data_IF_843345149127
#
_entry.id   IF_843345149127
#
_cell.length_a   1.000
_cell.length_b   1.000
_cell.length_c   1.000
_cell.angle_alpha   90.00
_cell.angle_beta   90.00
_cell.angle_gamma   90.00
#
_symmetry.space_group_name_H-M   'P 1'
#
loop_
_entity.id
_entity.type
_entity.pdbx_description
1 polymer ?
#
# COMPACT_ATOMS: atom_id res chain seq x y z
N UNK A 1 66.50 -41.61 -36.05
CA UNK A 1 66.46 -41.77 -37.08
C UNK A 1 65.21 -40.57 -37.74
N UNK A 2 65.53 -39.97 -38.73
CA UNK A 2 64.07 -39.41 -39.23
C UNK A 2 63.26 -37.85 -38.21
N UNK A 3 63.29 -36.51 -38.82
CA UNK A 3 64.06 -35.45 -39.88
C UNK A 3 62.92 -34.37 -39.91
N UNK A 4 63.79 -33.61 -40.01
CA UNK A 4 63.44 -32.53 -39.86
C UNK A 4 62.47 -31.59 -41.53
N UNK A 5 61.68 -30.87 -41.57
CA UNK A 5 61.33 -30.53 -43.00
C UNK A 5 60.03 -29.90 -42.37
N UNK A 6 60.14 -28.25 -42.67
CA UNK A 6 59.19 -26.76 -42.35
C UNK A 6 58.88 -26.84 -44.00
N UNK A 7 57.45 -26.33 -43.82
CA UNK A 7 57.11 -25.83 -44.92
C UNK A 7 55.83 -24.57 -44.34
N UNK A 8 56.24 -23.44 -44.70
CA UNK A 8 55.36 -22.01 -44.28
C UNK A 8 54.85 -21.83 -45.39
N UNK A 9 53.57 -21.25 -45.44
CA UNK A 9 52.52 -20.34 -46.33
C UNK A 9 52.11 -18.96 -45.68
N UNK A 10 52.30 -18.19 -46.05
CA UNK A 10 51.84 -16.96 -45.51
C UNK A 10 50.84 -16.67 -46.12
N UNK A 11 49.66 -15.90 -45.07
CA UNK A 11 48.57 -15.06 -45.75
C UNK A 11 48.19 -13.77 -44.70
N UNK A 12 48.25 -12.66 -45.39
CA UNK A 12 48.25 -11.58 -45.18
C UNK A 12 46.91 -11.35 -44.57
N UNK A 13 46.72 -10.65 -43.72
CA UNK A 13 45.40 -9.64 -43.36
C UNK A 13 44.85 -9.00 -42.21
N UNK A 14 45.07 -7.83 -41.44
CA UNK A 14 44.60 -7.13 -40.95
C UNK A 14 44.17 -7.29 -39.97
N UNK A 15 44.58 -6.90 -38.69
CA UNK A 15 44.05 -6.79 -37.39
C UNK A 15 43.36 -5.35 -37.44
N UNK A 16 41.72 -5.64 -37.72
CA UNK A 16 40.77 -5.29 -37.21
C UNK A 16 40.30 -4.77 -36.07
N UNK A 17 40.52 -3.86 -35.46
CA UNK A 17 39.66 -3.48 -33.80
C UNK A 17 38.67 -4.02 -34.12
N UNK A 18 37.81 -4.65 -33.02
CA UNK A 18 36.29 -4.48 -32.77
C UNK A 18 35.53 -3.13 -32.50
N UNK A 19 35.34 -2.50 -33.73
CA UNK A 19 34.82 -1.01 -33.56
C UNK A 19 33.60 -1.53 -32.60
N UNK A 20 33.82 -0.53 -31.43
CA UNK A 20 32.70 -0.31 -30.50
C UNK A 20 31.64 0.15 -30.94
N UNK A 21 30.59 -0.50 -31.07
CA UNK A 21 29.10 -0.07 -31.08
C UNK A 21 28.50 -0.14 -30.00
N UNK A 22 28.96 0.53 -29.14
CA UNK A 22 27.76 1.17 -28.02
C UNK A 22 26.53 0.76 -28.62
N UNK A 23 25.77 0.41 -28.31
CA UNK A 23 24.55 -0.13 -28.63
C UNK A 23 23.83 0.51 -27.40
N UNK A 24 23.62 1.80 -27.70
CA UNK A 24 22.54 1.98 -26.73
C UNK A 24 21.89 0.98 -26.37
N UNK A 25 21.01 0.72 -25.38
CA UNK A 25 20.33 -0.13 -24.99
C UNK A 25 18.76 0.64 -25.59
N UNK A 26 18.26 -0.02 -27.16
CA UNK A 26 17.31 0.34 -27.36
C UNK A 26 16.07 -0.26 -26.23
N UNK A 27 15.51 0.76 -25.62
CA UNK A 27 14.44 0.10 -24.56
C UNK A 27 13.29 -0.24 -25.77
N UNK A 28 13.33 -1.49 -26.14
CA UNK A 28 11.86 -2.22 -26.70
C UNK A 28 10.83 -1.49 -26.57
N UNK A 29 10.35 -0.39 -27.20
CA UNK A 29 9.14 0.63 -27.23
C UNK A 29 7.86 -0.38 -27.25
N UNK A 30 7.71 -1.38 -26.67
CA UNK A 30 6.49 -2.20 -26.98
C UNK A 30 5.85 -1.90 -26.08
N UNK A 31 4.39 -1.10 -26.30
CA UNK A 31 3.38 -0.13 -25.98
C UNK A 31 4.15 1.16 -25.17
N UNK A 32 3.98 2.01 -26.39
CA UNK A 32 3.24 3.22 -25.95
C UNK A 32 1.72 3.30 -26.13
N UNK A 33 1.14 3.04 -25.47
CA UNK A 33 -0.31 3.71 -25.54
C UNK A 33 -0.73 4.56 -26.07
N UNK A 34 -1.93 5.21 -27.23
CA UNK A 34 -2.39 5.84 -27.40
C UNK A 34 -2.32 6.88 -26.73
N UNK A 35 -2.19 7.74 -26.70
CA UNK A 35 -2.02 9.45 -25.93
C UNK A 35 -0.82 9.80 -24.93
N UNK A 36 0.15 8.76 -25.51
CA UNK A 36 1.40 9.39 -24.38
C UNK A 36 2.25 10.04 -25.33
N UNK A 37 2.48 11.33 -25.02
CA UNK A 37 3.60 12.38 -25.20
C UNK A 37 4.91 11.53 -25.12
N UNK A 38 5.85 11.85 -26.25
CA UNK A 38 7.15 11.58 -25.52
C UNK A 38 7.95 13.09 -25.85
N UNK A 39 8.82 12.86 -25.12
CA UNK A 39 10.14 14.27 -25.01
C UNK A 39 11.10 13.50 -25.04
N UNK A 40 12.17 13.97 -26.12
CA UNK A 40 13.84 14.07 -26.33
C UNK A 40 14.19 15.27 -25.73
N UNK A 41 15.39 15.19 -24.98
CA UNK A 41 16.23 16.44 -25.08
C UNK A 41 16.66 16.04 -23.61
N UNK A 42 17.96 17.28 -23.11
CA UNK A 42 18.77 17.47 -21.90
C UNK A 42 17.91 17.75 -21.21
N UNK A 43 16.70 18.28 -21.41
CA UNK A 43 16.13 18.84 -20.37
C UNK A 43 14.37 18.73 -20.59
N UNK A 44 13.59 17.72 -20.09
CA UNK A 44 12.12 17.78 -20.63
C UNK A 44 11.20 17.97 -19.29
N UNK A 45 10.14 19.13 -20.01
CA UNK A 45 9.05 18.97 -18.84
C UNK A 45 8.12 18.97 -19.05
N UNK A 46 6.75 18.74 -18.34
CA UNK A 46 5.34 18.04 -18.89
C UNK A 46 4.84 18.93 -17.39
N UNK A 47 3.98 19.83 -17.39
CA UNK A 47 2.86 20.32 -16.78
C UNK A 47 2.31 21.87 -16.72
N UNK A 48 2.17 21.76 -15.98
CA UNK A 48 1.20 24.15 -16.79
C UNK A 48 2.03 25.20 -16.79
N UNK A 49 3.60 24.73 -15.91
CA UNK A 49 4.32 26.30 -15.94
C UNK A 49 5.61 25.76 -16.33
N UNK A 50 6.42 25.57 -17.52
CA UNK A 50 7.73 25.50 -18.59
C UNK A 50 8.18 26.32 -18.01
N UNK A 51 9.45 25.35 -17.09
CA UNK A 51 10.62 26.06 -16.56
C UNK A 51 11.17 27.75 -17.42
N UNK A 52 11.04 27.42 -18.68
CA UNK A 52 11.63 28.63 -19.62
C UNK A 52 12.31 27.73 -20.60
N UNK A 53 13.34 28.87 -21.04
CA UNK A 53 14.16 28.43 -22.27
C UNK A 53 15.29 27.44 -22.03
N UNK A 54 14.82 26.37 -23.17
CA UNK A 54 15.99 25.52 -23.18
C UNK A 54 15.01 24.34 -22.59
N UNK A 55 13.76 24.18 -21.93
CA UNK A 55 13.46 23.20 -22.24
C UNK A 55 12.52 22.18 -23.22
N UNK A 56 12.28 21.05 -23.27
CA UNK A 56 11.07 20.90 -24.35
C UNK A 56 9.87 20.61 -23.01
N UNK A 57 8.56 21.77 -23.82
CA UNK A 57 7.67 21.67 -22.33
C UNK A 57 6.16 20.77 -23.10
N UNK A 58 5.54 20.19 -22.58
CA UNK A 58 4.40 19.81 -23.07
C UNK A 58 3.50 20.13 -21.79
N UNK A 59 2.48 19.79 -21.78
CA UNK A 59 0.98 19.80 -20.41
C UNK A 59 0.19 18.71 -20.64
N UNK A 60 0.95 17.84 -21.28
CA UNK A 60 0.16 16.36 -21.53
C UNK A 60 0.80 15.26 -20.03
N UNK A 61 -0.54 14.92 -19.35
CA UNK A 61 -0.69 14.02 -18.33
C UNK A 61 -0.20 12.26 -18.31
N UNK A 62 0.59 12.05 -19.54
CA UNK A 62 0.70 10.75 -20.32
C UNK A 62 2.13 10.95 -20.84
N UNK A 63 3.29 10.93 -20.67
CA UNK A 63 4.20 11.46 -20.85
C UNK A 63 5.36 9.99 -20.62
N UNK A 64 6.16 10.03 -21.65
CA UNK A 64 7.63 9.14 -22.21
C UNK A 64 8.58 10.39 -21.85
N UNK A 65 9.14 10.72 -20.82
CA UNK A 65 10.87 11.51 -21.09
C UNK A 65 11.80 10.96 -20.85
N UNK A 66 12.87 10.89 -21.87
CA UNK A 66 14.23 10.55 -22.13
C UNK A 66 15.28 11.75 -21.96
N UNK A 67 15.70 11.77 -21.11
CA UNK A 67 16.80 12.59 -21.04
C UNK A 67 18.39 11.93 -21.75
N UNK A 68 18.76 12.88 -22.61
CA UNK A 68 20.32 11.79 -23.32
C UNK A 68 21.35 12.67 -22.93
N UNK A 69 21.32 13.67 -21.71
CA UNK A 69 23.34 13.58 -21.77
C UNK A 69 22.88 13.26 -20.28
N UNK A 70 24.74 13.28 -19.86
CA UNK A 70 25.11 13.01 -18.49
C UNK A 70 24.70 14.14 -17.79
N UNK A 71 23.39 13.99 -16.65
CA UNK A 71 23.40 15.49 -15.77
C UNK A 71 21.50 15.77 -16.53
N UNK A 72 21.39 15.39 -17.40
CA UNK A 72 19.77 15.70 -18.17
C UNK A 72 18.73 15.21 -17.06
N UNK A 73 17.97 16.30 -17.29
CA UNK A 73 17.04 16.50 -16.11
C UNK A 73 14.90 16.36 -17.01
N UNK A 74 14.38 15.46 -16.17
CA UNK A 74 13.30 15.18 -16.49
C UNK A 74 12.52 15.70 -15.07
N UNK A 75 11.22 16.73 -15.46
CA UNK A 75 10.31 16.82 -14.89
C UNK A 75 8.70 17.02 -15.11
N UNK A 76 7.92 16.10 -14.64
CA UNK A 76 7.06 15.89 -14.74
C UNK A 76 6.00 16.38 -13.44
N UNK A 77 4.90 17.09 -13.70
CA UNK A 77 3.79 16.93 -12.76
C UNK A 77 2.33 17.29 -13.50
N UNK A 78 1.54 16.09 -13.35
CA UNK A 78 -0.10 16.18 -13.38
C UNK A 78 -0.29 16.95 -12.00
N UNK A 79 -1.51 17.63 -12.76
CA UNK A 79 -2.45 18.89 -11.54
C UNK A 79 -3.80 18.22 -12.27
N UNK A 80 -4.32 18.84 -11.39
CA UNK A 80 -6.26 18.64 -11.35
C UNK A 80 -6.84 18.78 -13.11
N UNK A 81 -5.93 19.48 -13.56
CA UNK A 81 -6.53 20.70 -14.77
C UNK A 81 -6.89 19.74 -16.12
N UNK A 82 -6.53 18.41 -16.13
CA UNK A 82 -7.42 17.77 -17.38
C UNK A 82 -7.72 16.08 -16.88
N UNK A 83 -9.40 16.23 -16.54
CA UNK A 83 -10.22 14.29 -16.86
C UNK A 83 -9.65 14.26 -18.04
N UNK A 84 -8.76 12.77 -18.06
CA UNK A 84 -8.93 11.77 -19.33
C UNK A 84 -10.22 11.57 -19.93
N UNK A 85 -11.40 11.38 -19.05
CA UNK A 85 -12.10 11.10 -19.66
C UNK A 85 -13.64 11.10 -19.70
N UNK A 86 -13.27 11.40 -18.00
CA UNK A 86 -15.11 11.57 -17.44
C UNK A 86 -14.83 12.88 -16.18
N UNK A 87 -15.52 13.31 -15.80
CA UNK A 87 -15.73 14.65 -14.72
C UNK A 87 -15.09 13.79 -13.70
N UNK A 88 -15.34 12.38 -13.33
CA UNK A 88 -14.95 11.62 -12.01
C UNK A 88 -13.69 10.65 -12.20
N UNK A 89 -13.28 10.94 -13.52
CA UNK A 89 -11.84 10.34 -13.28
C UNK A 89 -10.70 10.72 -13.83
N UNK A 90 -9.59 10.98 -12.80
CA UNK A 90 -8.05 11.15 -13.19
C UNK A 90 -7.26 10.47 -13.28
N UNK A 91 -6.38 10.33 -14.42
CA UNK A 91 -5.28 9.05 -14.40
C UNK A 91 -3.71 10.45 -15.06
N UNK A 92 -2.95 10.04 -14.42
CA UNK A 92 -1.71 10.17 -14.52
C UNK A 92 -0.35 9.22 -14.83
N UNK A 93 0.59 9.44 -15.94
CA UNK A 93 1.38 8.49 -16.42
C UNK A 93 2.27 8.72 -16.92
N UNK A 94 3.33 8.57 -15.99
CA UNK A 94 4.69 9.70 -15.90
C UNK A 94 6.02 8.23 -15.78
N UNK A 95 6.46 8.35 -17.45
CA UNK A 95 8.31 7.02 -17.31
C UNK A 95 8.75 8.22 -18.00
N UNK A 96 10.19 7.89 -16.89
CA UNK A 96 11.59 8.97 -16.72
C UNK A 96 12.22 7.92 -16.96
N UNK A 97 13.26 8.59 -17.95
CA UNK A 97 14.62 8.27 -18.27
C UNK A 97 15.87 8.97 -18.08
N UNK A 98 16.85 9.02 -17.35
CA UNK A 98 17.91 10.42 -17.33
C UNK A 98 18.87 10.25 -15.97
N UNK A 99 19.51 10.85 -15.77
CA UNK A 99 20.57 11.21 -14.62
C UNK A 99 19.66 11.71 -13.36
N UNK A 100 18.50 12.31 -13.10
CA UNK A 100 17.47 13.06 -12.41
C UNK A 100 16.27 13.26 -13.12
N UNK A 101 15.54 12.60 -12.21
CA UNK A 101 13.78 12.74 -12.74
C UNK A 101 13.12 13.24 -11.44
N UNK A 102 12.05 13.59 -11.80
CA UNK A 102 10.94 14.49 -10.80
C UNK A 102 9.60 13.91 -10.94
N UNK A 103 8.91 13.61 -10.77
CA UNK A 103 7.73 13.14 -11.37
C UNK A 103 6.38 13.71 -9.42
N UNK A 104 5.27 14.60 -10.03
CA UNK A 104 4.24 15.09 -8.98
C UNK A 104 3.04 14.21 -10.13
N UNK A 105 2.19 14.21 -9.17
CA UNK A 105 0.74 13.49 -9.59
C UNK A 105 0.07 13.67 -8.49
N UNK A 106 -0.85 14.50 -8.75
CA UNK A 106 -1.06 15.66 -7.97
C UNK A 106 -2.70 15.55 -8.37
N UNK A 107 -3.69 14.63 -7.81
CA UNK A 107 -5.25 14.13 -8.02
C UNK A 107 -6.41 14.51 -7.20
N UNK A 108 -6.86 15.73 -7.43
CA UNK A 108 -8.06 16.08 -6.48
C UNK A 108 -9.38 15.45 -6.88
N UNK A 109 -10.40 15.02 -6.61
CA UNK A 109 -11.90 15.13 -7.20
C UNK A 109 -12.77 15.23 -5.90
N UNK A 110 -13.84 15.87 -6.59
CA UNK A 110 -14.61 16.02 -5.38
C UNK A 110 -16.12 15.38 -6.22
N UNK A 111 -16.78 14.06 -6.26
CA UNK A 111 -17.43 13.83 -6.89
C UNK A 111 -17.91 12.41 -5.70
N UNK A 112 -19.00 12.14 -5.92
CA UNK A 112 -19.70 11.01 -5.30
C UNK A 112 -19.07 9.86 -5.40
N UNK A 113 -19.05 9.78 -6.85
CA UNK A 113 -18.36 8.42 -7.58
C UNK A 113 -16.73 9.26 -8.28
N UNK A 114 -16.01 8.76 -7.67
CA UNK A 114 -14.36 8.68 -8.37
C UNK A 114 -13.51 7.98 -8.36
N UNK A 115 -12.53 7.91 -9.28
CA UNK A 115 -11.36 7.62 -9.14
C UNK A 115 -9.99 7.88 -10.12
N UNK A 116 -9.01 7.57 -9.32
CA UNK A 116 -7.65 7.94 -9.09
C UNK A 116 -6.59 7.34 -9.41
N UNK A 117 -5.94 7.57 -10.28
CA UNK A 117 -5.05 6.75 -10.86
C UNK A 117 -3.45 6.78 -11.49
N UNK A 118 -2.65 6.85 -10.60
CA UNK A 118 -1.33 7.46 -10.59
C UNK A 118 -0.39 6.31 -11.15
N UNK A 119 0.83 6.38 -11.46
CA UNK A 119 1.43 5.79 -12.70
C UNK A 119 2.66 6.59 -12.63
N UNK A 120 3.92 6.19 -11.94
CA UNK A 120 5.53 6.60 -11.63
C UNK A 120 6.30 5.80 -12.40
N UNK A 121 7.27 5.61 -13.22
CA UNK A 121 8.15 4.74 -13.12
C UNK A 121 9.56 5.20 -14.01
N UNK A 122 10.47 5.70 -12.76
CA UNK A 122 11.92 6.45 -13.07
C UNK A 122 12.95 5.52 -13.19
N UNK A 123 13.86 5.86 -14.18
CA UNK A 123 14.78 5.01 -14.51
C UNK A 123 16.01 5.96 -14.56
N UNK A 124 17.05 5.91 -13.32
CA UNK A 124 18.14 7.19 -12.93
C UNK A 124 19.21 6.98 -12.04
N UNK A 125 19.81 8.13 -11.75
CA UNK A 125 20.89 7.96 -10.61
C UNK A 125 19.90 8.89 -9.46
N UNK A 126 18.97 9.63 -9.37
CA UNK A 126 18.16 10.16 -8.83
C UNK A 126 16.74 10.21 -9.30
N UNK A 127 16.04 9.37 -8.90
CA UNK A 127 14.64 9.51 -8.68
C UNK A 127 13.23 10.37 -7.78
N UNK A 128 13.04 10.94 -7.46
CA UNK A 128 11.79 11.48 -6.82
C UNK A 128 10.68 11.58 -7.46
N UNK A 129 9.32 10.74 -6.50
CA UNK A 129 8.16 11.09 -6.98
C UNK A 129 7.57 11.13 -5.73
N UNK A 130 6.81 12.36 -6.10
CA UNK A 130 5.23 12.48 -5.06
C UNK A 130 4.13 12.54 -5.70
N UNK A 131 2.80 11.45 -5.15
CA UNK A 131 1.68 11.52 -5.41
C UNK A 131 1.01 11.69 -4.45
N UNK A 132 -0.20 12.11 -4.62
CA UNK A 132 -0.93 12.83 -3.84
C UNK A 132 -2.32 12.61 -4.61
N UNK A 133 -3.57 11.72 -3.67
CA UNK A 133 -4.44 11.44 -4.44
C UNK A 133 -5.71 12.04 -3.21
N UNK A 134 -6.67 13.00 -3.68
CA UNK A 134 -8.20 13.04 -2.63
C UNK A 134 -8.74 13.16 -3.47
N UNK A 135 -9.92 12.44 -2.41
CA UNK A 135 -11.34 12.18 -3.05
C UNK A 135 -12.22 12.78 -2.22
N UNK A 136 -13.44 13.81 -2.11
CA UNK A 136 -14.05 14.80 -1.13
C UNK A 136 -15.57 13.90 -2.26
N UNK A 137 -16.63 13.65 -0.83
CA UNK A 137 -17.87 13.93 -1.45
C UNK A 137 -18.35 14.37 -0.17
N UNK A 138 -19.63 14.57 -0.20
CA UNK A 138 -20.06 15.35 0.87
C UNK A 138 -21.45 15.66 0.59
N UNK A 139 -22.91 15.29 1.35
CA UNK A 139 -24.13 15.29 1.25
C UNK A 139 -24.82 14.53 -0.36
N UNK A 140 -24.10 13.24 -0.03
CA UNK A 140 -24.90 12.25 -1.13
C UNK A 140 -25.62 11.08 -0.15
N UNK A 141 -26.45 10.39 -0.62
CA UNK A 141 -26.81 9.17 -0.13
C UNK A 141 -25.85 7.90 -0.58
N UNK A 142 -25.17 7.68 -1.87
CA UNK A 142 -24.04 6.78 -2.03
C UNK A 142 -22.84 7.64 -2.30
N UNK A 143 -21.70 6.96 -1.94
CA UNK A 143 -20.31 7.54 -2.43
C UNK A 143 -19.12 6.70 -2.74
N UNK A 144 -18.57 6.56 -3.35
CA UNK A 144 -17.56 5.43 -3.57
C UNK A 144 -15.94 5.93 -4.10
N UNK A 145 -15.20 5.86 -3.32
CA UNK A 145 -13.95 6.47 -3.44
C UNK A 145 -12.47 5.13 -4.09
N UNK A 146 -12.00 5.50 -5.16
CA UNK A 146 -10.87 4.61 -5.67
C UNK A 146 -9.76 5.09 -5.84
N UNK A 147 -8.80 4.85 -5.38
CA UNK A 147 -7.47 5.55 -5.54
C UNK A 147 -6.40 4.62 -5.80
N UNK A 148 -5.83 4.48 -6.91
CA UNK A 148 -4.85 3.88 -7.12
C UNK A 148 -3.07 4.31 -7.71
N UNK A 149 -2.20 3.92 -7.13
CA UNK A 149 -0.80 4.71 -6.86
C UNK A 149 -0.29 3.11 -7.21
N UNK A 150 1.03 3.55 -8.29
CA UNK A 150 2.20 2.68 -9.11
C UNK A 150 3.44 3.42 -9.25
N UNK A 151 4.50 3.10 -8.68
CA UNK A 151 5.51 3.64 -8.17
C UNK A 151 6.70 2.51 -8.79
N UNK A 152 7.55 2.76 -9.92
CA UNK A 152 8.62 2.04 -9.74
C UNK A 152 10.25 2.96 -10.10
N UNK A 153 11.20 2.55 -8.92
CA UNK A 153 11.73 3.52 -9.02
C UNK A 153 13.31 2.71 -9.04
N UNK A 154 14.11 3.11 -10.05
CA UNK A 154 15.57 2.37 -10.22
C UNK A 154 16.51 3.09 -10.44
N UNK A 155 18.13 2.49 -10.18
CA UNK A 155 19.32 2.79 -11.37
C UNK A 155 19.59 2.39 -12.77
N UNK A 156 20.02 2.91 -13.69
CA UNK A 156 20.41 2.51 -14.67
C UNK A 156 21.74 2.03 -14.54
N UNK A 157 22.17 1.07 -15.16
CA UNK A 157 23.32 0.07 -15.08
C UNK A 157 24.28 -0.51 -14.40
N UNK A 158 23.59 -0.19 -12.92
CA UNK A 158 24.01 -0.93 -11.76
C UNK A 158 24.67 0.31 -11.10
N UNK A 159 24.42 1.50 -11.61
CA UNK A 159 24.66 2.61 -10.82
C UNK A 159 24.54 2.75 -9.05
N UNK A 160 24.67 3.55 -8.40
CA UNK A 160 24.26 3.65 -6.98
C UNK A 160 23.12 4.53 -7.67
N UNK A 161 21.70 4.51 -7.21
CA UNK A 161 20.54 5.39 -7.79
C UNK A 161 19.91 5.66 -5.93
N UNK A 162 19.59 6.95 -5.98
CA UNK A 162 18.45 7.75 -4.72
C UNK A 162 17.38 7.41 -5.13
N UNK A 163 16.17 7.17 -4.97
CA UNK A 163 14.52 6.26 -5.11
C UNK A 163 14.23 7.00 -3.93
N UNK A 164 13.46 8.28 -4.10
CA UNK A 164 12.53 8.34 -2.75
C UNK A 164 11.19 8.69 -3.08
N UNK A 165 10.21 8.24 -2.67
CA UNK A 165 8.52 8.38 -2.75
C UNK A 165 7.94 8.89 -1.46
N UNK A 166 7.16 9.96 -1.58
CA UNK A 166 5.94 10.12 -0.64
C UNK A 166 4.95 10.20 -1.94
N UNK A 167 4.01 9.37 -1.03
CA UNK A 167 2.75 9.10 -1.33
C UNK A 167 1.33 9.50 -0.06
N UNK A 168 0.49 9.85 -0.75
CA UNK A 168 -0.54 10.64 0.23
C UNK A 168 -1.93 10.36 -0.97
N UNK A 169 -2.58 9.04 0.06
CA UNK A 169 -3.97 8.87 -0.23
C UNK A 169 -4.99 9.63 0.86
N UNK A 170 -6.11 10.10 0.25
CA UNK A 170 -7.33 10.34 1.03
C UNK A 170 -8.54 10.36 0.22
N UNK A 171 -9.13 9.94 1.35
CA UNK A 171 -10.90 9.45 1.04
C UNK A 171 -11.62 10.28 2.51
N UNK A 172 -12.18 10.99 1.75
CA UNK A 172 -13.74 11.51 2.57
C UNK A 172 -14.71 11.72 2.04
N UNK A 173 -15.83 11.10 2.71
CA UNK A 173 -16.97 10.78 2.73
C UNK A 173 -18.11 10.88 3.64
N UNK A 174 -19.02 11.91 3.51
CA UNK A 174 -19.94 12.35 4.76
C UNK A 174 -21.35 12.36 3.29
N UNK A 175 -22.25 11.64 4.55
CA UNK A 175 -23.43 10.91 3.63
C UNK A 175 -24.36 11.24 4.81
N UNK A 176 -25.85 11.91 4.01
CA UNK A 176 -26.68 12.44 4.98
C UNK A 176 -27.70 13.79 4.58
N UNK A 177 -28.93 13.70 4.54
CA UNK A 177 -29.55 14.86 4.64
C UNK A 177 -29.29 16.04 5.52
N UNK A 178 -29.89 17.21 5.43
CA UNK A 178 -29.86 18.08 6.52
C UNK A 178 -30.90 17.32 7.58
N UNK A 179 -30.29 18.39 9.05
CA UNK A 179 -31.18 17.31 10.26
C UNK A 179 -32.61 17.64 10.39
N UNK A 180 -32.74 18.36 8.96
CA UNK A 180 -34.67 18.54 8.75
C UNK A 180 -35.37 18.18 8.21
N UNK A 181 -34.43 17.30 7.13
CA UNK A 181 -35.27 16.91 6.00
C UNK A 181 -35.35 15.25 5.87
N UNK A 182 -36.31 14.47 6.28
CA UNK A 182 -36.60 13.58 6.60
C UNK A 182 -36.85 12.82 5.22
N UNK A 183 -36.31 12.70 4.40
CA UNK A 183 -36.38 12.13 2.99
C UNK A 183 -35.48 11.88 2.62
N UNK A 184 -33.61 11.64 3.60
CA UNK A 184 -32.52 11.02 3.75
C UNK A 184 -32.92 9.78 3.04
N UNK A 185 -32.53 9.27 2.05
CA UNK A 185 -32.52 7.70 1.24
C UNK A 185 -32.66 7.06 2.92
N UNK A 186 -33.39 5.37 2.47
CA UNK A 186 -33.29 4.81 3.49
C UNK A 186 -31.83 3.72 3.35
N UNK A 187 -31.25 3.59 2.93
CA UNK A 187 -29.72 3.41 2.88
C UNK A 187 -28.84 4.72 2.38
N UNK A 188 -27.94 4.83 2.88
CA UNK A 188 -26.31 5.70 2.79
C UNK A 188 -25.41 4.44 2.69
N UNK A 189 -24.84 4.53 1.82
CA UNK A 189 -23.87 3.92 1.10
C UNK A 189 -21.99 4.50 0.93
N UNK A 190 -21.20 4.16 1.96
CA UNK A 190 -19.83 4.93 1.62
C UNK A 190 -18.99 3.64 1.35
N UNK A 191 -18.30 3.75 0.41
CA UNK A 191 -16.83 2.53 -0.19
C UNK A 191 -15.77 3.26 -0.42
N UNK A 192 -14.45 3.23 0.33
CA UNK A 192 -13.15 3.86 -0.02
C UNK A 192 -12.48 2.17 -0.23
N UNK A 193 -11.34 2.11 -1.41
CA UNK A 193 -10.63 1.66 -1.99
C UNK A 193 -9.28 2.58 -2.10
N UNK A 194 -8.23 2.02 -1.35
CA UNK A 194 -6.82 2.64 -1.50
C UNK A 194 -6.06 1.58 -1.86
N UNK A 195 -4.86 1.86 -2.65
CA UNK A 195 -4.29 0.82 -3.27
C UNK A 195 -2.34 1.97 -3.60
N UNK A 196 -1.63 1.07 -2.56
CA UNK A 196 -0.53 1.92 -3.08
C UNK A 196 0.51 0.19 -3.64
N UNK A 197 1.09 0.22 -4.86
CA UNK A 197 2.24 -0.63 -4.97
C UNK A 197 3.31 0.27 -5.58
N UNK A 198 4.76 -0.30 -4.73
CA UNK A 198 5.90 0.95 -4.90
C UNK A 198 7.06 -0.45 -5.09
N UNK A 199 7.54 -0.13 -6.09
CA UNK A 199 9.18 -1.35 -5.93
C UNK A 199 10.08 -0.25 -6.54
N UNK A 200 11.34 0.06 -5.38
CA UNK A 200 12.39 0.52 -5.91
C UNK A 200 13.60 -0.42 -5.85
N UNK A 201 14.82 -0.49 -6.25
CA UNK A 201 15.79 -0.83 -7.05
C UNK A 201 17.06 0.20 -6.72
N UNK A 202 17.88 -0.12 -6.21
CA UNK A 202 19.14 0.43 -5.62
C UNK A 202 20.71 -0.79 -5.98
N UNK A 203 21.53 -0.13 -6.63
CA UNK A 203 22.37 -0.58 -6.46
C UNK A 203 23.99 0.05 -5.66
N UNK A 204 24.89 -0.60 -5.08
CA UNK A 204 26.33 -0.12 -4.78
C UNK A 204 25.67 0.32 -3.48
N UNK A 205 25.75 1.50 -3.07
CA UNK A 205 25.62 2.67 -2.07
C UNK A 205 24.10 3.22 -1.85
N UNK A 206 23.32 3.13 -2.92
CA UNK A 206 22.28 3.83 -3.27
C UNK A 206 21.30 3.28 -2.25
N UNK A 207 19.95 4.25 -2.24
CA UNK A 207 19.43 4.07 -1.01
C UNK A 207 17.71 4.57 -2.22
N UNK A 208 17.18 3.53 -1.03
CA UNK A 208 15.64 3.81 -1.59
C UNK A 208 14.75 4.09 -0.34
N UNK A 209 13.78 5.14 -0.35
CA UNK A 209 13.08 5.94 0.71
C UNK A 209 11.43 5.73 0.49
N UNK A 210 10.89 5.06 1.09
CA UNK A 210 9.44 5.37 0.95
C UNK A 210 8.65 6.01 1.79
N UNK A 211 7.70 7.36 1.82
CA UNK A 211 6.73 7.40 2.78
C UNK A 211 5.30 7.47 2.18
N UNK A 212 4.63 6.66 2.89
CA UNK A 212 3.10 6.42 2.12
C UNK A 212 1.83 6.82 3.81
N UNK A 213 1.24 7.45 3.29
CA UNK A 213 0.23 8.33 4.31
C UNK A 213 -0.74 7.75 3.30
N UNK A 214 -1.76 6.53 3.57
CA UNK A 214 -3.21 6.49 3.45
C UNK A 214 -4.51 6.44 4.33
N UNK A 215 -5.49 7.11 4.17
CA UNK A 215 -6.40 7.72 5.02
C UNK A 215 -7.85 7.55 4.60
N UNK A 216 -8.48 7.02 5.47
CA UNK A 216 -10.22 6.61 4.75
C UNK A 216 -11.22 7.84 6.57
N UNK A 217 -11.79 8.32 5.87
CA UNK A 217 -12.60 9.15 6.77
C UNK A 217 -14.24 9.40 6.38
N UNK A 218 -14.84 8.32 6.89
CA UNK A 218 -16.31 8.32 6.39
C UNK A 218 -17.46 8.73 7.93
N UNK A 219 -18.39 9.29 7.29
CA UNK A 219 -19.39 9.70 8.50
C UNK A 219 -20.58 9.44 7.12
N UNK A 220 -21.29 8.72 8.04
CA UNK A 220 -22.83 8.51 8.28
C UNK A 220 -23.94 8.87 8.55
N UNK A 221 -24.78 9.85 8.19
CA UNK A 221 -25.76 10.27 9.37
C UNK A 221 -26.96 10.55 8.82
N UNK A 222 -28.65 10.14 9.95
CA UNK A 222 -29.80 10.56 9.28
C UNK A 222 -30.76 9.47 8.81
N UNK A 223 -29.75 8.16 7.68
CA UNK A 223 -30.25 7.28 7.70
C UNK A 223 -30.89 6.33 8.15
N UNK A 224 -31.93 5.15 8.42
CA UNK A 224 -32.00 4.19 9.33
C UNK A 224 -30.85 2.77 9.02
N UNK A 225 -30.44 2.93 7.60
CA UNK A 225 -29.44 2.15 7.28
C UNK A 225 -28.18 2.57 6.56
N UNK A 226 -27.28 2.51 7.18
CA UNK A 226 -25.73 2.64 6.82
C UNK A 226 -24.71 2.28 6.98
N UNK A 227 -24.41 1.70 5.49
CA UNK A 227 -23.47 1.16 5.42
C UNK A 227 -22.10 1.59 4.91
N UNK A 228 -20.70 1.37 5.87
CA UNK A 228 -19.61 1.77 5.44
C UNK A 228 -18.42 0.91 5.44
N UNK A 229 -17.63 0.83 4.23
CA UNK A 229 -16.67 0.03 3.80
C UNK A 229 -17.30 -1.42 3.87
N UNK A 230 -18.81 -1.70 3.39
CA UNK A 230 -19.17 -3.05 3.60
C UNK A 230 -19.45 -4.26 2.42
N UNK A 231 -19.18 -3.30 1.27
CA UNK A 231 -19.14 -3.84 0.37
C UNK A 231 -17.15 -3.74 -0.06
N UNK A 232 -17.45 -5.52 -0.70
CA UNK A 232 -16.01 -5.90 -0.95
C UNK A 232 -15.80 -5.15 -2.32
N UNK A 233 -14.25 -4.95 -2.38
CA UNK A 233 -13.44 -4.15 -3.05
C UNK A 233 -12.61 -5.05 -4.02
N UNK A 234 -12.14 -4.89 -5.05
CA UNK A 234 -11.87 -5.70 -6.32
C UNK A 234 -10.65 -6.24 -6.23
N UNK A 235 -9.76 -5.09 -5.71
CA UNK A 235 -8.03 -4.97 -5.69
C UNK A 235 -7.65 -5.17 -4.03
N UNK A 236 -6.91 -6.16 -4.50
CA UNK A 236 -5.65 -6.29 -3.81
C UNK A 236 -4.63 -5.98 -4.12
N UNK A 237 -3.68 -5.21 -3.29
CA UNK A 237 -2.09 -4.95 -3.55
C UNK A 237 -1.26 -5.91 -3.51
N UNK A 238 -1.57 -6.68 -3.12
CA UNK A 238 -0.94 -7.98 -2.86
C UNK A 238 -1.85 -9.81 -3.23
N UNK A 239 -1.57 -9.50 -4.90
CA UNK A 239 -2.68 -10.93 -4.96
C UNK A 239 -2.75 -12.23 -4.98
N UNK A 240 -0.97 -12.34 -4.28
CA UNK A 240 -0.86 -13.99 -4.27
C UNK A 240 -0.95 -14.46 -2.54
N UNK A 241 -2.01 -13.37 -1.99
CA UNK A 241 -2.60 -13.68 -0.25
C UNK A 241 -4.25 -13.84 -1.28
N UNK A 242 -4.45 -15.41 -1.79
CA UNK A 242 -6.08 -15.45 -2.06
C UNK A 242 -7.33 -15.17 -0.90
N UNK A 243 -7.76 -14.24 -1.15
CA UNK A 243 -9.22 -13.84 -0.26
C UNK A 243 -9.37 -12.57 0.46
N UNK A 244 -8.25 -11.68 0.14
CA UNK A 244 -8.44 -10.52 0.81
C UNK A 244 -8.87 -9.35 -0.27
N UNK A 245 -9.44 -8.41 0.58
CA UNK A 245 -9.63 -7.25 -0.30
C UNK A 245 -10.16 -5.93 0.46
N UNK A 246 -8.82 -5.87 1.16
CA UNK A 246 -8.91 -4.69 1.72
C UNK A 246 -9.44 -3.55 1.40
N UNK A 247 -9.45 -2.41 2.15
CA UNK A 247 -9.90 -0.96 1.74
C UNK A 247 -8.49 -0.33 1.80
N UNK A 248 -7.77 -0.18 2.43
CA UNK A 248 -6.62 0.26 2.20
C UNK A 248 -5.59 -0.83 2.04
N UNK A 249 -4.81 -1.21 1.73
CA UNK A 249 -3.34 -1.52 1.02
C UNK A 249 -2.34 -0.69 0.26
N UNK A 250 -1.49 -1.39 0.75
CA UNK A 250 0.00 -0.79 0.38
C UNK A 250 1.25 -2.14 0.56
N UNK A 251 1.47 -2.21 -0.64
CA UNK A 251 2.97 -3.39 -0.87
C UNK A 251 4.10 -2.55 -1.31
N UNK A 252 5.25 -2.65 -0.45
CA UNK A 252 6.50 -2.18 -0.56
C UNK A 252 7.37 -3.41 -0.81
N UNK A 253 8.08 -3.20 -2.18
CA UNK A 253 9.12 -3.88 -1.85
C UNK A 253 10.44 -2.72 -2.68
N UNK A 254 11.69 -3.04 -1.92
CA UNK A 254 12.78 -2.25 -1.96
C UNK A 254 13.64 -3.04 -1.78
N UNK A 255 14.88 -3.00 -3.24
CA UNK A 255 15.81 -3.70 -2.87
C UNK A 255 16.98 -2.83 -3.13
N UNK A 256 18.18 -3.42 -1.79
CA UNK A 256 19.60 -2.73 -1.93
C UNK A 256 20.71 -3.30 -2.23
N UNK A 257 21.92 -3.18 -2.89
CA UNK A 257 22.69 -4.25 -3.02
C UNK A 257 23.76 -3.87 -1.85
N UNK A 258 23.97 -2.37 -1.24
CA UNK A 258 25.27 -2.61 -0.10
C UNK A 258 24.25 -0.93 0.38
N UNK A 259 23.38 -0.87 0.32
CA UNK A 259 22.79 0.29 0.22
C UNK A 259 21.87 0.69 1.40
N UNK A 260 20.75 0.88 1.27
CA UNK A 260 19.46 1.67 2.79
C UNK A 260 18.52 1.38 2.15
N UNK A 261 17.85 0.46 2.33
CA UNK A 261 16.53 0.60 2.43
C UNK A 261 15.65 1.40 3.58
N UNK A 262 14.14 2.37 3.21
CA UNK A 262 13.56 2.76 4.65
C UNK A 262 12.12 2.82 3.70
N UNK A 263 11.34 1.98 4.90
CA UNK A 263 9.49 2.01 4.72
C UNK A 263 8.99 3.12 5.73
N UNK A 264 8.50 4.19 5.48
CA UNK A 264 7.56 4.39 6.90
C UNK A 264 5.95 4.25 6.01
N UNK A 265 5.06 3.45 6.57
CA UNK A 265 3.69 2.97 6.20
C UNK A 265 2.79 3.56 7.25
N UNK A 266 1.82 4.64 7.01
CA UNK A 266 0.78 4.66 7.83
C UNK A 266 -0.06 4.43 7.22
N UNK A 267 -1.23 3.60 7.86
CA UNK A 267 -2.80 3.37 7.25
C UNK A 267 -4.20 3.88 7.86
N UNK A 268 -5.00 4.46 7.79
CA UNK A 268 -5.98 4.81 9.20
C UNK A 268 -7.36 4.49 8.53
N UNK A 269 -8.01 3.43 8.87
CA UNK A 269 -9.74 3.58 8.78
C UNK A 269 -10.48 4.53 9.67
N UNK A 270 -11.11 5.24 9.80
CA UNK A 270 -11.97 6.09 10.87
C UNK A 270 -13.79 6.16 10.20
N UNK A 271 -14.72 5.54 10.89
CA UNK A 271 -16.03 5.24 10.38
C UNK A 271 -16.49 5.47 11.52
N UNK A 272 -18.21 6.59 10.88
CA UNK A 272 -18.77 7.08 11.71
C UNK A 272 -20.25 6.77 11.49
N UNK A 273 -21.32 6.19 12.17
CA UNK A 273 -22.52 5.90 11.81
C UNK A 273 -23.40 6.62 13.05
N UNK A 274 -24.09 7.14 12.19
CA UNK A 274 -25.19 7.82 13.71
C UNK A 274 -26.70 7.81 13.14
N UNK A 275 -27.48 7.00 13.32
CA UNK A 275 -29.00 7.19 13.31
C UNK A 275 -30.13 7.85 14.52
N UNK A 276 -31.02 8.53 14.05
CA UNK A 276 -32.16 8.38 15.17
C UNK A 276 -32.91 7.80 15.32
N UNK A 277 -33.36 7.06 14.34
CA UNK A 277 -34.31 5.65 13.90
C UNK A 277 -34.27 4.48 14.67
N UNK A 278 -35.27 4.35 15.75
CA UNK A 278 -35.46 3.00 16.41
C UNK A 278 -35.74 1.73 15.18
N UNK A 279 -34.51 0.96 15.79
CA UNK A 279 -34.24 -0.53 14.54
C UNK A 279 -33.35 0.24 13.28
N UNK A 280 -32.35 1.38 13.82
CA UNK A 280 -31.31 1.59 12.59
C UNK A 280 -30.50 0.11 12.49
N UNK A 281 -29.80 0.17 11.05
CA UNK A 281 -29.01 -0.53 10.52
C UNK A 281 -27.82 -0.12 10.34
N UNK A 282 -26.81 -0.51 11.24
CA UNK A 282 -25.24 0.43 10.98
C UNK A 282 -24.30 -0.81 10.93
N UNK A 283 -23.56 -0.89 9.33
CA UNK A 283 -22.40 -1.47 9.20
C UNK A 283 -21.34 -1.42 9.22
N UNK A 284 -20.40 -1.64 9.47
CA UNK A 284 -19.05 -1.02 9.36
C UNK A 284 -17.69 -2.21 9.19
N UNK A 285 -17.45 -2.05 7.62
CA UNK A 285 -16.13 -2.91 7.33
C UNK A 285 -16.90 -4.26 7.10
N UNK A 286 -16.23 -5.71 6.54
CA UNK A 286 -15.83 -6.61 6.85
C UNK A 286 -15.13 -7.59 6.51
N UNK A 287 -15.25 -8.94 6.76
CA UNK A 287 -13.77 -9.98 7.31
C UNK A 287 -12.99 -9.52 6.12
N UNK A 288 -13.10 -9.52 4.67
CA UNK A 288 -12.00 -9.35 4.01
C UNK A 288 -11.76 -8.14 3.96
N UNK A 289 -12.30 -7.05 4.48
CA UNK A 289 -11.56 -5.43 4.32
C UNK A 289 -10.87 -4.81 4.91
N UNK A 290 -10.77 -3.70 5.04
CA UNK A 290 -10.00 -3.11 5.78
C UNK A 290 -8.56 -2.80 5.77
N UNK A 291 -7.33 -2.91 6.71
CA UNK A 291 -6.03 -2.38 6.46
C UNK A 291 -5.24 -3.93 6.16
N UNK A 292 -4.72 -3.67 4.78
CA UNK A 292 -3.53 -5.05 4.76
C UNK A 292 -2.20 -3.65 4.32
N UNK A 293 -0.81 -4.18 5.22
CA UNK A 293 0.31 -3.69 4.90
C UNK A 293 1.33 -4.51 4.37
N UNK A 294 2.10 -4.63 3.36
CA UNK A 294 3.08 -5.58 3.23
C UNK A 294 4.18 -4.64 2.57
N UNK A 295 5.72 -5.02 3.40
CA UNK A 295 6.76 -4.12 3.15
C UNK A 295 7.71 -5.35 3.50
N UNK A 296 8.51 -5.90 2.50
CA UNK A 296 9.11 -6.35 1.87
C UNK A 296 10.12 -5.08 1.28
N UNK A 297 11.72 -5.67 2.34
CA UNK A 297 12.67 -5.29 2.13
C UNK A 297 14.06 -6.18 2.07
N UNK A 298 14.46 -5.71 0.95
CA UNK A 298 16.36 -6.87 0.97
C UNK A 298 17.38 -6.48 0.54
N UNK A 299 18.38 -7.05 0.99
CA UNK A 299 19.98 -6.24 0.75
C UNK A 299 20.55 -7.59 0.60
N UNK A 300 22.12 -7.27 -0.05
CA UNK A 300 22.87 -8.78 -0.27
C UNK A 300 23.10 -9.29 1.16
N UNK A 301 23.03 -10.91 0.35
CA UNK A 301 23.30 -11.22 1.82
C UNK A 301 24.95 -11.21 2.10
N UNK A 302 25.53 -11.53 3.50
CA UNK A 302 26.30 -11.24 4.21
C UNK A 302 27.43 -9.72 3.10
N UNK A 303 26.45 -8.64 2.46
CA UNK A 303 26.55 -7.31 2.46
C UNK A 303 26.42 -6.30 3.86
N UNK A 304 27.04 -5.01 3.44
CA UNK A 304 27.15 -3.98 4.62
C UNK A 304 25.96 -2.80 4.36
N UNK A 305 25.00 -3.56 3.84
CA UNK A 305 23.46 -3.15 3.57
C UNK A 305 22.55 -2.81 4.94
N UNK A 306 21.28 -2.33 5.00
CA UNK A 306 20.51 -2.35 6.05
C UNK A 306 18.83 -2.21 5.51
N UNK A 307 17.90 -2.56 6.23
CA UNK A 307 16.65 -1.78 5.98
C UNK A 307 15.77 -1.47 7.03
N UNK A 308 15.05 -0.94 7.21
CA UNK A 308 14.23 0.17 7.96
C UNK A 308 13.05 0.05 7.73
N UNK A 309 12.06 -0.64 8.52
CA UNK A 309 10.81 -0.54 8.54
C UNK A 309 9.87 -0.18 9.80
N UNK A 310 8.72 1.36 9.28
CA UNK A 310 8.24 1.24 10.43
C UNK A 310 6.87 1.23 10.14
N UNK A 311 5.96 0.54 10.84
CA UNK A 311 4.62 0.39 10.24
C UNK A 311 3.78 0.87 10.95
N UNK A 312 2.57 1.98 10.92
CA UNK A 312 1.34 2.08 11.93
C UNK A 312 0.20 2.38 11.48
N UNK A 313 -0.83 1.25 11.71
CA UNK A 313 -1.98 1.35 11.36
C UNK A 313 -2.85 1.62 12.48
N UNK A 314 -4.22 2.32 11.95
CA UNK A 314 -4.85 2.38 13.16
C UNK A 314 -6.27 2.63 12.91
N UNK A 315 -7.02 1.93 13.16
CA UNK A 315 -8.61 1.93 13.21
C UNK A 315 -9.33 2.47 13.97
N UNK A 316 -10.69 3.28 13.96
CA UNK A 316 -11.54 3.33 14.71
C UNK A 316 -12.82 3.74 13.67
N UNK A 317 -13.86 3.08 14.38
CA UNK A 317 -15.34 2.71 14.08
C UNK A 317 -16.22 3.30 15.13
N UNK A 318 -17.51 3.72 15.36
CA UNK A 318 -18.04 4.53 16.08
C UNK A 318 -19.73 4.26 15.41
N UNK A 319 -20.39 3.68 16.08
CA UNK A 319 -22.05 3.31 15.70
C UNK A 319 -22.96 3.67 16.98
N UNK A 320 -23.70 4.80 16.75
CA UNK A 320 -24.58 5.21 17.35
C UNK A 320 -25.91 5.34 17.04
N UNK A 321 -27.03 4.92 18.01
CA UNK A 321 -28.63 4.96 17.36
C UNK A 321 -29.28 4.58 18.64
N UNK A 322 -30.70 4.78 18.79
CA UNK A 322 -31.58 4.26 20.02
C UNK A 322 -31.74 3.21 20.09
N UNK A 323 -31.94 2.48 21.23
CA UNK A 323 -32.26 1.56 21.79
C UNK A 323 -33.23 0.34 21.13
N UNK A 324 -32.23 -1.03 20.22
CA UNK A 324 -33.38 -2.10 19.87
C UNK A 324 -33.04 -1.92 18.12
N UNK A 325 -31.35 -1.17 18.18
CA UNK A 325 -30.72 -0.47 17.09
C UNK A 325 -29.72 -2.12 16.53
N UNK A 326 -29.91 -2.23 15.28
CA UNK A 326 -28.69 -3.63 14.86
C UNK A 326 -27.40 -2.77 14.51
N UNK A 327 -25.95 -3.27 14.95
CA UNK A 327 -24.69 -2.62 15.17
C UNK A 327 -23.61 -3.67 14.46
N UNK A 328 -23.47 -3.85 13.43
CA UNK A 328 -21.79 -4.49 13.21
C UNK A 328 -20.81 -3.59 13.05
N UNK A 329 -19.98 -4.39 13.37
CA UNK A 329 -18.58 -3.75 12.98
C UNK A 329 -17.61 -5.15 12.59
N UNK A 330 -16.84 -4.81 11.96
CA UNK A 330 -16.27 -5.49 11.79
C UNK A 330 -14.95 -5.54 10.40
N UNK A 331 -13.72 -5.41 10.67
CA UNK A 331 -12.81 -4.96 9.88
C UNK A 331 -11.27 -5.14 10.19
N UNK A 332 -10.47 -6.22 9.79
CA UNK A 332 -9.31 -6.50 10.10
C UNK A 332 -8.07 -5.72 9.95
N UNK A 333 -7.06 -5.86 10.37
CA UNK A 333 -5.72 -4.94 10.52
C UNK A 333 -4.52 -5.75 10.42
N UNK A 334 -3.84 -6.13 9.18
CA UNK A 334 -2.80 -7.26 8.60
C UNK A 334 -1.47 -6.19 8.62
N UNK A 335 -0.40 -6.59 8.65
CA UNK A 335 0.61 -6.41 8.61
C UNK A 335 1.96 -7.53 8.76
N UNK A 336 3.07 -6.93 8.04
CA UNK A 336 3.73 -6.70 7.14
C UNK A 336 4.24 -7.42 5.88
N UNK A 337 3.71 -9.02 5.96
CA UNK A 337 4.05 -10.24 5.25
C UNK A 337 5.23 -11.59 6.17
N UNK A 338 5.37 -12.29 5.42
CA UNK A 338 6.13 -13.08 5.87
C UNK A 338 7.83 -13.48 5.39
N UNK A 339 7.90 -12.42 4.55
CA UNK A 339 9.20 -12.02 4.55
C UNK A 339 9.91 -10.62 4.28
N UNK A 340 9.56 -10.21 5.80
CA UNK A 340 9.48 -8.59 5.70
C UNK A 340 11.14 -7.92 5.39
N UNK A 341 11.74 -8.43 6.14
CA UNK A 341 13.23 -8.10 5.42
C UNK A 341 14.71 -8.88 5.96
N UNK A 342 15.39 -9.09 4.77
CA UNK A 342 16.27 -10.22 4.42
C UNK A 342 17.74 -9.73 3.61
N UNK A 343 18.72 -10.58 4.56
CA UNK A 343 20.04 -10.17 4.49
C UNK A 343 20.52 -8.91 5.16
N UNK A 344 21.70 -8.68 4.93
CA UNK A 344 22.07 -6.91 5.42
C UNK A 344 22.86 -7.20 7.19
N UNK A 345 22.77 -5.86 7.56
CA UNK A 345 22.83 -6.22 9.03
C UNK A 345 22.37 -5.03 9.87
N UNK A 346 21.98 -5.13 10.88
CA UNK A 346 21.11 -4.29 11.74
C UNK A 346 19.71 -3.79 11.25
N UNK A 347 18.72 -4.44 10.88
CA UNK A 347 17.63 -4.23 10.32
C UNK A 347 16.53 -3.79 11.33
N UNK A 348 15.90 -3.22 11.06
CA UNK A 348 14.97 -2.99 12.17
C UNK A 348 13.29 -2.63 11.64
N UNK A 349 12.50 -3.28 12.32
CA UNK A 349 10.74 -3.26 11.83
C UNK A 349 9.90 -2.84 13.17
N UNK A 350 9.14 -2.03 12.62
CA UNK A 350 8.75 -1.57 13.83
C UNK A 350 6.77 -1.74 13.35
N UNK A 351 6.09 -2.68 13.80
CA UNK A 351 4.94 -2.42 13.73
C UNK A 351 3.95 -2.13 14.83
N UNK A 352 3.17 -1.03 14.77
CA UNK A 352 2.12 -0.16 15.80
C UNK A 352 0.94 -0.37 15.04
N UNK A 353 -0.22 -1.38 15.75
CA UNK A 353 -1.60 -1.37 15.38
C UNK A 353 -2.17 -1.20 16.36
N UNK A 354 -3.21 -0.25 15.99
CA UNK A 354 -4.34 0.29 17.07
C UNK A 354 -5.74 0.02 16.20
N UNK A 355 -6.62 -0.66 17.71
CA UNK A 355 -8.13 -0.57 16.79
C UNK A 355 -9.12 -0.43 17.94
N UNK A 356 -9.98 0.64 18.18
CA UNK A 356 -11.44 1.34 18.88
C UNK A 356 -12.43 1.27 18.08
N UNK A 357 -12.88 0.11 18.25
CA UNK A 357 -14.57 -0.25 17.69
C UNK A 357 -15.63 0.23 19.03
N UNK A 358 -16.55 1.41 18.97
CA UNK A 358 -17.56 1.59 19.80
C UNK A 358 -18.91 1.16 19.44
N UNK A 359 -20.00 0.56 20.04
CA UNK A 359 -21.57 0.75 19.57
C UNK A 359 -22.04 0.96 21.13
N UNK A 360 -23.77 1.48 20.53
CA UNK A 360 -24.11 2.34 21.48
C UNK A 360 -25.25 1.41 22.35
N UNK A 361 -25.38 0.19 21.39
CA UNK A 361 -25.70 -1.23 22.02
C UNK A 361 -24.78 -2.14 22.51
N UNK A 362 -24.17 -1.53 23.21
CA UNK A 362 -23.11 -2.53 23.96
C UNK A 362 -22.89 -3.65 23.39
N UNK A 363 -23.51 -4.82 24.62
CA UNK A 363 -23.37 -6.28 24.28
C UNK A 363 -24.58 -6.82 23.23
N UNK A 364 -25.50 -5.82 22.54
CA UNK A 364 -26.26 -5.78 21.71
C UNK A 364 -25.70 -5.84 20.53
N UNK A 365 -24.42 -5.40 20.14
CA UNK A 365 -23.44 -4.96 18.89
C UNK A 365 -22.61 -6.27 18.52
N UNK A 366 -22.52 -6.41 17.10
CA UNK A 366 -21.45 -7.39 17.31
C UNK A 366 -20.29 -6.39 16.53
N UNK A 367 -19.23 -6.89 17.30
CA UNK A 367 -17.99 -6.24 17.33
C UNK A 367 -17.04 -7.49 17.36
N UNK A 368 -16.00 -7.08 15.94
CA UNK A 368 -14.99 -7.85 15.98
C UNK A 368 -13.88 -7.59 15.30
N UNK A 369 -12.36 -7.39 16.11
CA UNK A 369 -11.52 -6.72 15.46
C UNK A 369 -10.48 -7.72 15.71
N UNK A 370 -9.37 -8.00 14.99
CA UNK A 370 -8.38 -8.38 14.14
C UNK A 370 -7.17 -7.53 14.57
N UNK A 371 -6.19 -8.23 14.75
CA UNK A 371 -4.26 -7.17 14.55
C UNK A 371 -3.59 -8.42 14.35
N UNK A 372 -3.00 -8.19 13.06
CA UNK A 372 -2.39 -9.27 12.56
C UNK A 372 -1.00 -8.40 12.62
N UNK A 373 0.40 -8.90 13.38
CA UNK A 373 1.81 -8.22 12.64
C UNK A 373 2.67 -9.60 12.61
N UNK A 374 3.35 -9.77 11.46
CA UNK A 374 4.26 -10.73 10.83
C UNK A 374 5.18 -9.98 10.88
N UNK A 375 6.38 -10.76 10.69
CA UNK A 375 8.14 -10.59 11.12
C UNK A 375 8.73 -11.23 10.52
N UNK A 376 9.59 -11.06 9.45
CA UNK A 376 10.59 -12.02 9.35
C UNK A 376 12.00 -11.28 9.34
N UNK A 377 12.76 -10.92 10.10
CA UNK A 377 14.00 -10.21 9.98
C UNK A 377 15.41 -10.77 10.70
N UNK A 378 15.57 -12.34 10.59
CA UNK A 378 16.61 -12.94 10.97
C UNK A 378 18.00 -12.83 11.88
N UNK A 379 18.03 -11.51 10.71
CA UNK A 379 19.46 -10.36 11.34
C UNK A 379 19.30 -8.82 11.72
N UNK A 380 17.92 -8.49 12.24
CA UNK A 380 17.44 -7.93 12.54
C UNK A 380 16.62 -7.81 13.94
N UNK A 381 15.89 -6.23 14.32
CA UNK A 381 15.41 -6.69 15.36
C UNK A 381 13.81 -5.95 15.07
N UNK A 382 12.72 -6.51 15.57
CA UNK A 382 12.13 -6.27 15.42
C UNK A 382 10.95 -5.86 16.34
N UNK A 383 9.85 -5.05 16.69
CA UNK A 383 8.79 -4.45 17.85
C UNK A 383 7.51 -4.17 17.16
N UNK A 384 7.24 -4.75 18.10
CA UNK A 384 5.28 -4.92 18.11
C UNK A 384 4.73 -4.39 19.38
N UNK A 385 3.85 -3.26 18.95
CA UNK A 385 2.93 -2.57 20.11
C UNK A 385 1.14 -2.90 19.15
N UNK A 386 0.43 -3.26 20.00
CA UNK A 386 -1.09 -4.06 19.47
C UNK A 386 -1.55 -3.12 20.83
N UNK A 387 -2.82 -2.44 20.23
CA UNK A 387 -3.75 -1.97 21.39
C UNK A 387 -5.31 -2.33 20.36
N UNK A 388 -6.18 -3.38 21.20
CA UNK A 388 -7.52 -3.30 20.90
C UNK A 388 -8.25 -2.62 21.80
N UNK A 389 -9.39 -1.79 21.54
CA UNK A 389 -10.23 -1.83 22.40
C UNK A 389 -12.07 -1.67 21.61
N UNK A 390 -12.36 -2.31 22.50
CA UNK A 390 -14.12 -2.96 22.04
C UNK A 390 -14.86 -2.04 23.03
N UNK A 391 -15.61 -0.51 23.63
CA UNK A 391 -16.80 -0.50 23.66
C UNK A 391 -15.94 0.03 25.27
N UNK A 392 -15.97 -0.66 26.68
CA UNK A 392 -14.80 0.05 27.57
C UNK A 392 -13.69 -1.33 27.70
N UNK A 393 -13.79 -2.50 27.01
CA UNK A 393 -12.85 -3.47 27.21
C UNK A 393 -11.30 -2.74 26.53
N UNK A 394 -10.44 -3.45 26.70
CA UNK A 394 -9.11 -3.45 25.81
C UNK A 394 -8.24 -4.15 26.44
N UNK A 395 -7.31 -4.48 25.64
CA UNK A 395 -6.05 -5.45 25.51
C UNK A 395 -5.25 -4.44 24.59
N UNK A 396 -3.83 -4.78 25.51
CA UNK A 396 -2.37 -4.49 24.71
C UNK A 396 -1.54 -5.48 24.82
N UNK A 397 -0.54 -5.05 23.71
CA UNK A 397 0.48 -6.16 24.14
C UNK A 397 1.82 -5.33 23.02
N UNK A 398 3.31 -5.30 23.86
CA UNK A 398 3.73 -4.89 23.40
C UNK A 398 5.14 -5.69 23.34
N UNK A 399 5.86 -6.05 22.68
CA UNK A 399 7.11 -7.11 22.55
C UNK A 399 8.16 -6.58 21.23
N UNK A 400 9.78 -6.92 21.60
CA UNK A 400 10.68 -6.33 21.14
C UNK A 400 11.76 -7.78 21.13
N UNK A 401 12.65 -8.51 20.00
CA UNK A 401 12.91 -9.50 19.57
C UNK A 401 13.94 -9.78 18.50
N UNK A 402 15.24 -9.64 18.82
CA UNK A 402 16.06 -10.14 17.75
C UNK A 402 16.13 -11.06 17.40
N UNK A 403 16.65 -11.05 16.14
CA UNK A 403 16.21 -11.96 15.13
C UNK A 403 15.18 -12.63 15.01
N UNK A 404 14.07 -12.21 14.45
CA UNK A 404 12.73 -12.50 14.21
C UNK A 404 12.88 -13.77 13.20
N UNK A 405 12.80 -15.02 13.26
CA UNK A 405 12.31 -16.05 12.48
C UNK A 405 10.60 -16.30 12.94
N UNK A 406 10.26 -15.70 11.29
CA UNK A 406 8.63 -16.08 11.65
C UNK A 406 7.65 -16.16 12.38
N UNK A 407 7.32 -15.07 13.07
CA UNK A 407 6.21 -14.65 14.09
C UNK A 407 4.91 -14.16 13.54
N UNK A 408 4.42 -14.74 13.83
CA UNK A 408 3.06 -14.66 13.83
C UNK A 408 2.09 -14.05 15.17
N UNK A 409 1.55 -12.71 15.58
CA UNK A 409 1.15 -11.86 16.71
C UNK A 409 -0.24 -11.65 16.10
N UNK A 410 -1.48 -12.20 17.06
CA UNK A 410 -2.72 -11.88 16.63
C UNK A 410 -2.93 -11.46 18.20
N UNK A 411 -4.16 -10.64 18.30
CA UNK A 411 -4.70 -9.78 19.36
C UNK A 411 -5.88 -9.97 18.98
N UNK A 412 -6.89 -10.45 19.90
CA UNK A 412 -8.64 -10.71 19.42
C UNK A 412 -9.00 -10.88 20.56
N UNK A 413 -10.44 -10.05 20.72
CA UNK A 413 -11.13 -10.12 22.24
C UNK A 413 -12.16 -11.13 21.19
N UNK A 414 -12.53 -12.15 22.47
CA UNK A 414 -13.33 -13.27 22.14
C UNK A 414 -14.67 -13.09 22.42
N UNK A 415 -15.49 -12.74 21.54
CA UNK A 415 -17.27 -13.24 21.67
C UNK A 415 -17.62 -13.51 22.45
N UNK A 416 -18.31 -12.74 23.81
CA UNK A 416 -18.93 -14.27 24.58
C UNK A 416 -19.92 -14.83 23.74
N UNK A 417 -19.81 -16.19 23.43
CA UNK A 417 -20.88 -17.01 23.24
C UNK A 417 -22.08 -17.11 24.14
N UNK A 418 -23.28 -16.43 23.42
CA UNK A 418 -24.67 -16.69 24.20
C UNK A 418 -24.17 -18.39 24.62
N UNK A 419 -24.19 -18.95 25.74
CA UNK A 419 -24.40 -20.18 25.80
C UNK A 419 -25.69 -20.39 26.56
N UNK A 420 -26.89 -20.67 25.57
CA UNK A 420 -27.71 -21.64 25.44
C UNK A 420 -27.11 -23.07 26.16
N UNK A 421 -28.14 -23.49 27.28
CA UNK A 421 -28.34 -24.70 27.81
C UNK A 421 -28.54 -25.98 27.25
N UNK A 422 -28.19 -26.70 27.05
CA UNK A 422 -28.98 -28.08 26.75
C UNK A 422 -27.57 -29.40 27.14
N UNK A 423 -28.66 -29.78 28.05
CA UNK A 423 -27.79 -31.41 28.41
C UNK A 423 -27.99 -32.50 27.77
N UNK A 424 -26.91 -32.89 27.52
CA UNK A 424 -26.43 -34.20 27.08
C UNK A 424 -24.79 -34.86 28.24
N UNK A 425 -25.18 -36.07 28.38
CA UNK A 425 -24.09 -37.08 28.98
C UNK A 425 -23.65 -37.35 27.74
N UNK A 426 -21.93 -38.15 27.92
CA UNK A 426 -21.51 -39.51 28.13
C UNK A 426 -19.89 -39.75 27.79
N UNK A 427 -19.09 -40.36 28.54
CA UNK A 427 -18.02 -41.13 28.62
C UNK A 427 -16.25 -41.31 27.46
N UNK A 428 -15.53 -41.18 28.38
CA UNK A 428 -14.45 -40.95 27.65
C UNK A 428 -13.61 -42.67 27.37
N UNK A 429 -13.12 -42.16 25.91
CA UNK A 429 -12.40 -43.25 25.82
C UNK A 429 -10.69 -43.30 25.00
N UNK A 430 -10.12 -44.23 25.44
CA UNK A 430 -8.67 -43.75 25.19
C UNK A 430 -8.14 -43.86 23.59
N UNK A 431 -6.85 -42.91 23.20
CA UNK A 431 -5.28 -43.23 22.89
C UNK A 431 -5.30 -42.12 21.75
N UNK A 432 -3.79 -41.90 21.50
CA UNK A 432 -2.95 -41.66 20.89
C UNK A 432 -2.47 -41.56 19.13
N UNK A 433 -2.07 -40.67 18.83
CA UNK A 433 -0.64 -40.53 18.22
C UNK A 433 0.03 -39.47 17.27
N UNK A 434 1.04 -39.16 17.23
CA UNK A 434 1.52 -38.23 15.83
C UNK A 434 1.60 -36.92 16.08
N UNK A 435 3.07 -36.24 15.46
CA UNK A 435 3.55 -34.89 15.86
C UNK A 435 2.30 -33.70 14.20
N UNK A 436 1.98 -32.69 15.07
CA UNK A 436 1.49 -31.34 14.71
C UNK A 436 2.42 -30.65 14.76
N UNK A 437 2.86 -29.68 13.79
CA UNK A 437 3.28 -28.77 13.95
C UNK A 437 2.60 -27.90 15.09
N UNK A 438 3.82 -27.18 15.85
CA UNK A 438 3.99 -26.36 16.76
C UNK A 438 2.97 -25.18 16.70
N UNK A 439 1.59 -25.10 16.27
CA UNK A 439 0.77 -23.99 16.68
C UNK A 439 0.51 -23.63 18.04
N UNK A 440 0.99 -21.78 18.28
CA UNK A 440 0.58 -21.98 19.72
C UNK A 440 0.08 -20.72 19.69
N UNK A 441 -1.63 -21.22 19.56
CA UNK A 441 -2.34 -19.81 20.31
C UNK A 441 -2.35 -19.14 21.48
N UNK A 442 -2.22 -17.84 21.54
CA UNK A 442 -1.97 -16.99 22.92
C UNK A 442 -3.64 -16.60 22.52
N UNK A 443 -4.22 -17.12 23.34
CA UNK A 443 -5.08 -17.09 24.13
C UNK A 443 -5.43 -15.37 25.09
N UNK A 444 -5.67 -14.57 24.84
CA UNK A 444 -6.07 -13.29 25.79
C UNK A 444 -7.49 -14.21 26.76
N UNK A 445 -6.95 -14.36 27.81
CA UNK A 445 -8.37 -14.64 28.73
C UNK A 445 -8.41 -13.29 29.76
N UNK A 446 -9.88 -12.78 29.43
CA UNK A 446 -9.97 -11.47 30.37
C UNK A 446 -11.39 -12.05 31.49
N UNK A 447 -11.37 -12.83 32.00
CA UNK A 447 -12.23 -13.97 32.68
C UNK A 447 -12.00 -12.86 34.07
N UNK A 448 -13.02 -11.66 34.35
CA UNK A 448 -14.15 -11.96 35.07
C UNK A 448 -14.60 -10.43 35.59
#
# INVERSE_FOLDING_TARGET
>A
MTAVGAMALAGAGSAAKPQGVSATPRIASTHLAAGVIRQIGARNYAGPNCPGVGWNCTTATRVLQVATDDGGQNVAQCTDATPISTPDTQMCTISQTGASNTARCIEHLNAPVATQTCGITQTGARNKAVVEQMIVSTHTSAATGNQIATVTQGGAGGAASLNDLQLSQSVQQNTGGNDDDSTSSDLQTQDAFQTATVVQTASGSGKNTSSIDQSERQHAHGAPMQEQNFTSGSTDCAPAVSGSAPNVCANVAQHAVNGTNTSNLKQSIDEKAKSNDQGASQLQGQSGGGINGQIHQDTSFGGSGSSTSNANQSKHQEASAPAGAFQEQTDPVSCCGFASQLGGSNNKETIHQSGDLNASEGLGAFQSLELFGTSNSPLGTCTFDQHAKINIDSASQTASVTSCLSRHWAAAPRPRRRTSANTQTREQGRRSAGPAAHQRQLALDLGR
#
